data_IF_344010028575
#
_entry.id   IF_344010028575
#
_cell.length_a   1.000
_cell.length_b   1.000
_cell.length_c   1.000
_cell.angle_alpha   90.00
_cell.angle_beta   90.00
_cell.angle_gamma   90.00
#
_symmetry.space_group_name_H-M   'P 1'
#
loop_
_entity.id
_entity.type
_entity.pdbx_description
1 polymer ?
#
# COMPACT_ATOMS: atom_id res chain seq x y z
N UNK A 1 53.08 -38.40 83.28
CA UNK A 1 54.27 -38.34 83.75
C UNK A 1 55.34 -37.20 83.79
N UNK A 2 56.10 -37.11 84.67
CA UNK A 2 56.79 -35.91 85.17
C UNK A 2 58.11 -36.08 84.47
N UNK A 3 58.44 -34.93 84.04
CA UNK A 3 59.60 -34.92 83.21
C UNK A 3 60.90 -35.57 83.99
N UNK A 4 62.10 -36.26 83.61
CA UNK A 4 62.75 -36.16 84.78
C UNK A 4 64.21 -34.74 84.40
N UNK A 5 64.32 -34.30 85.56
CA UNK A 5 65.11 -33.28 85.51
C UNK A 5 66.24 -33.94 86.19
N UNK A 6 67.70 -33.06 84.95
CA UNK A 6 68.95 -33.37 84.57
C UNK A 6 69.62 -32.13 85.70
N UNK A 7 70.91 -32.43 85.75
CA UNK A 7 71.07 -31.37 86.78
C UNK A 7 71.91 -30.43 85.63
N UNK A 8 72.43 -29.49 86.22
CA UNK A 8 72.99 -28.22 85.12
C UNK A 8 74.09 -28.49 84.23
N UNK A 9 74.83 -29.84 85.56
CA UNK A 9 76.38 -29.79 84.82
C UNK A 9 76.34 -31.25 83.62
N UNK A 10 75.20 -32.00 83.76
CA UNK A 10 74.91 -32.85 83.27
C UNK A 10 74.35 -32.36 81.53
N UNK A 11 73.84 -31.44 81.70
CA UNK A 11 73.09 -30.70 80.49
C UNK A 11 74.47 -30.08 79.25
N UNK A 12 75.51 -29.33 80.28
CA UNK A 12 76.74 -28.91 80.04
C UNK A 12 77.33 -29.66 79.33
N UNK A 13 77.64 -30.67 79.99
CA UNK A 13 78.42 -31.93 79.50
C UNK A 13 78.08 -32.54 78.04
N UNK A 14 76.75 -32.81 78.49
CA UNK A 14 76.29 -33.19 76.85
C UNK A 14 76.01 -32.38 75.92
N UNK A 15 75.95 -30.98 75.89
CA UNK A 15 76.02 -29.96 75.10
C UNK A 15 78.01 -30.02 74.30
N UNK A 16 78.74 -30.01 75.39
CA UNK A 16 80.22 -30.37 75.31
C UNK A 16 80.48 -31.46 74.27
N UNK A 17 79.48 -32.18 74.35
CA UNK A 17 79.93 -33.52 73.68
C UNK A 17 79.46 -33.37 72.31
N UNK A 18 78.51 -33.06 71.96
CA UNK A 18 77.97 -32.74 70.75
C UNK A 18 78.40 -31.78 69.80
N UNK A 19 79.13 -30.60 70.34
CA UNK A 19 80.00 -29.49 70.09
C UNK A 19 81.20 -30.18 69.91
N UNK A 20 82.15 -31.36 70.13
CA UNK A 20 83.06 -32.24 70.06
C UNK A 20 82.58 -33.24 69.09
N UNK A 21 81.49 -33.46 68.95
CA UNK A 21 80.44 -34.12 67.54
C UNK A 21 80.55 -33.51 66.25
N UNK A 22 80.66 -32.27 66.12
CA UNK A 22 81.05 -30.87 65.25
C UNK A 22 79.36 -30.39 65.16
N UNK A 23 78.40 -30.52 66.10
CA UNK A 23 77.25 -29.67 65.66
C UNK A 23 77.36 -28.63 66.02
N UNK A 24 77.16 -27.82 64.91
CA UNK A 24 77.32 -26.38 65.06
C UNK A 24 76.32 -25.52 65.72
N UNK A 25 74.88 -25.97 65.93
CA UNK A 25 73.68 -25.18 66.56
C UNK A 25 73.07 -26.27 67.52
N UNK A 26 73.90 -26.17 68.68
CA UNK A 26 73.41 -27.30 69.63
C UNK A 26 71.83 -27.19 69.99
N UNK A 27 70.59 -27.38 69.45
CA UNK A 27 69.24 -26.88 69.71
C UNK A 27 68.72 -27.93 71.30
N UNK A 28 68.00 -27.54 71.66
CA UNK A 28 67.24 -28.09 72.76
C UNK A 28 67.15 -29.57 73.32
N UNK A 29 66.68 -29.82 71.41
CA UNK A 29 66.29 -31.26 71.37
C UNK A 29 67.60 -31.77 70.86
N UNK A 30 68.31 -31.47 70.43
CA UNK A 30 69.82 -31.88 70.45
C UNK A 30 70.06 -32.36 71.97
N UNK A 31 70.33 -31.30 72.44
CA UNK A 31 70.22 -31.98 74.14
C UNK A 31 69.87 -33.25 74.63
N UNK A 32 68.26 -32.67 74.50
CA UNK A 32 67.48 -34.16 74.72
C UNK A 32 67.87 -35.19 74.42
N UNK A 33 68.22 -34.88 72.69
CA UNK A 33 68.32 -36.62 72.38
C UNK A 33 69.99 -37.03 73.23
N UNK A 34 70.75 -36.28 73.52
CA UNK A 34 72.37 -36.40 73.93
C UNK A 34 72.17 -37.23 75.49
N UNK A 35 71.07 -36.21 76.16
CA UNK A 35 70.78 -36.45 77.96
C UNK A 35 69.54 -37.74 77.67
N UNK A 36 68.82 -38.08 76.76
CA UNK A 36 68.10 -39.12 76.93
C UNK A 36 66.48 -38.77 77.74
N UNK A 37 66.07 -37.42 77.56
CA UNK A 37 64.88 -37.07 78.00
C UNK A 37 65.13 -34.81 78.73
N UNK A 38 64.01 -35.22 78.95
CA UNK A 38 64.09 -33.87 79.98
C UNK A 38 63.05 -32.59 78.84
N UNK A 39 62.61 -31.32 79.48
CA UNK A 39 62.02 -30.44 78.58
C UNK A 39 63.37 -30.10 77.44
N UNK A 40 63.07 -29.83 76.43
CA UNK A 40 63.76 -28.85 75.90
C UNK A 40 64.27 -27.55 76.10
N UNK A 41 62.93 -26.57 76.47
CA UNK A 41 63.58 -25.17 76.03
C UNK A 41 64.46 -24.80 77.79
N UNK A 42 64.07 -25.88 78.45
CA UNK A 42 64.92 -25.90 79.95
C UNK A 42 66.50 -26.23 79.87
N UNK A 43 66.71 -26.98 78.92
CA UNK A 43 68.12 -27.54 78.68
C UNK A 43 68.71 -26.43 77.45
N UNK A 44 68.15 -25.66 76.49
CA UNK A 44 68.38 -24.73 75.55
C UNK A 44 69.09 -23.39 76.74
N UNK A 45 68.22 -23.25 77.74
CA UNK A 45 68.29 -22.28 78.28
C UNK A 45 69.61 -22.52 79.36
N UNK A 46 69.97 -23.25 79.33
CA UNK A 46 71.19 -23.76 80.46
C UNK A 46 72.02 -23.57 79.74
N UNK A 47 72.36 -24.19 78.50
CA UNK A 47 73.10 -24.41 77.60
C UNK A 47 73.33 -23.18 76.95
N UNK A 48 72.51 -22.03 76.69
CA UNK A 48 72.79 -20.60 76.15
C UNK A 48 73.46 -19.84 77.69
N UNK A 49 72.98 -20.12 78.66
CA UNK A 49 73.32 -19.60 80.01
C UNK A 49 74.83 -20.10 79.84
N UNK A 50 75.33 -21.47 79.80
CA UNK A 50 76.35 -21.75 79.80
C UNK A 50 77.10 -20.79 78.80
N UNK A 51 77.12 -20.40 77.49
CA UNK A 51 77.18 -19.74 76.22
C UNK A 51 77.66 -18.56 76.72
N UNK A 52 76.74 -17.74 76.88
CA UNK A 52 76.91 -16.37 77.80
C UNK A 52 77.98 -16.52 78.93
N UNK A 53 78.11 -17.41 79.49
CA UNK A 53 79.41 -16.92 80.47
C UNK A 53 80.16 -17.29 80.30
N UNK A 54 80.61 -18.15 78.80
CA UNK A 54 81.49 -18.21 77.98
C UNK A 54 82.10 -17.29 77.30
N UNK A 55 81.16 -16.66 76.75
CA UNK A 55 81.30 -14.90 75.73
C UNK A 55 81.31 -13.83 76.58
N UNK A 56 81.13 -13.55 78.39
CA UNK A 56 81.45 -12.97 78.83
C UNK A 56 83.23 -12.44 78.89
N UNK A 57 83.29 -11.90 77.42
CA UNK A 57 84.75 -11.23 77.27
C UNK A 57 84.19 -9.75 78.09
N UNK A 58 84.83 -9.45 79.25
CA UNK A 58 84.60 -8.25 79.78
C UNK A 58 85.25 -7.12 78.36
N UNK A 59 84.73 -6.01 77.79
CA UNK A 59 85.17 -5.35 76.84
C UNK A 59 86.84 -4.76 77.17
N UNK A 60 88.02 -5.27 77.09
CA UNK A 60 89.17 -4.90 76.97
C UNK A 60 88.84 -3.60 76.11
N UNK A 61 88.98 -2.64 76.94
CA UNK A 61 89.24 -1.23 76.32
C UNK A 61 89.61 -0.90 75.22
N UNK A 62 89.29 -1.22 73.64
CA UNK A 62 89.78 -1.05 72.82
C UNK A 62 90.60 0.11 72.63
N UNK A 63 91.96 -0.30 72.77
CA UNK A 63 93.02 0.83 72.78
C UNK A 63 92.88 2.01 71.62
N UNK A 64 92.83 3.37 71.61
CA UNK A 64 92.35 4.17 71.04
C UNK A 64 93.09 4.11 69.50
N UNK A 65 92.66 3.52 68.43
CA UNK A 65 93.10 3.96 67.31
C UNK A 65 94.33 5.08 67.45
N UNK A 66 95.89 4.43 67.23
CA UNK A 66 96.71 5.58 66.87
C UNK A 66 96.00 6.72 65.55
N UNK A 67 96.84 8.12 66.54
CA UNK A 67 96.10 9.22 65.81
C UNK A 67 96.22 9.13 64.30
N UNK A 68 97.21 8.72 63.68
CA UNK A 68 97.59 8.69 62.14
C UNK A 68 96.44 8.14 61.36
N UNK A 69 96.28 6.25 62.00
CA UNK A 69 95.01 5.47 61.53
C UNK A 69 93.27 5.92 61.48
N UNK A 70 93.09 6.90 62.65
CA UNK A 70 91.90 7.10 63.02
C UNK A 70 91.66 8.84 61.90
N UNK A 71 92.68 9.49 61.64
CA UNK A 71 92.80 10.68 60.56
C UNK A 71 92.52 10.03 59.36
N UNK A 72 93.25 8.90 58.70
CA UNK A 72 92.81 8.04 57.81
C UNK A 72 91.81 7.43 57.73
N UNK A 73 91.32 6.64 58.51
CA UNK A 73 90.09 6.21 58.39
C UNK A 73 89.04 7.11 57.89
N UNK A 74 89.33 8.26 58.36
CA UNK A 74 88.07 9.58 58.83
C UNK A 74 88.27 9.94 57.32
N UNK A 75 89.74 10.17 56.36
CA UNK A 75 89.76 11.02 55.05
C UNK A 75 88.76 9.64 54.39
N UNK A 76 89.08 8.65 54.39
CA UNK A 76 88.41 7.88 53.36
C UNK A 76 86.87 7.35 53.47
N UNK A 77 86.64 7.16 54.88
CA UNK A 77 85.27 8.07 55.06
C UNK A 77 84.31 8.66 54.08
N UNK A 78 85.03 10.25 54.47
CA UNK A 78 84.86 11.40 54.07
C UNK A 78 85.12 11.59 52.73
N UNK A 79 85.90 11.11 52.31
CA UNK A 79 85.99 10.78 50.51
C UNK A 79 84.49 9.72 49.57
N UNK A 80 84.73 8.74 50.44
CA UNK A 80 83.54 7.64 50.07
C UNK A 80 82.13 8.22 50.35
N UNK A 81 81.81 8.99 51.28
CA UNK A 81 80.18 9.67 51.65
C UNK A 81 80.17 10.81 50.37
N UNK A 82 81.53 11.67 50.21
CA UNK A 82 81.31 12.38 48.80
C UNK A 82 81.13 11.44 47.83
N UNK A 83 81.48 10.71 47.35
CA UNK A 83 81.37 9.59 46.38
C UNK A 83 80.46 9.33 46.15
N UNK A 84 79.75 8.44 47.39
CA UNK A 84 77.99 8.13 47.43
C UNK A 84 76.69 9.37 46.84
N UNK A 85 77.35 10.70 47.58
CA UNK A 85 76.52 11.78 47.37
C UNK A 85 76.67 12.07 46.44
N UNK A 86 77.83 12.11 45.80
CA UNK A 86 77.73 12.56 43.84
C UNK A 86 76.97 11.64 42.89
N UNK A 87 77.20 10.56 43.86
CA UNK A 87 76.45 9.26 42.87
C UNK A 87 74.92 9.05 42.84
N UNK A 88 74.24 9.69 44.17
CA UNK A 88 72.95 10.09 44.65
C UNK A 88 72.48 11.07 44.25
N UNK A 89 72.98 12.26 43.43
CA UNK A 89 72.95 13.25 42.69
C UNK A 89 72.34 12.94 41.48
N UNK A 90 73.59 12.11 40.87
CA UNK A 90 73.41 11.78 39.24
C UNK A 90 72.49 10.69 39.04
N UNK A 91 72.20 9.90 39.70
CA UNK A 91 70.96 9.05 39.72
C UNK A 91 69.90 9.83 39.73
N UNK A 92 69.47 10.91 41.32
CA UNK A 92 68.74 11.86 40.87
C UNK A 92 68.26 12.36 39.91
N UNK A 93 69.05 13.25 39.58
CA UNK A 93 69.39 13.77 38.04
C UNK A 93 68.79 12.82 36.54
N UNK A 94 69.09 11.70 36.93
CA UNK A 94 69.07 10.79 35.98
C UNK A 94 67.33 10.30 35.78
N UNK A 95 66.74 10.58 36.95
CA UNK A 95 65.36 9.98 37.38
C UNK A 95 64.28 11.01 37.16
N UNK A 96 64.93 12.55 37.85
CA UNK A 96 64.45 13.30 37.24
C UNK A 96 64.04 13.47 35.91
N UNK A 97 65.05 13.37 34.80
CA UNK A 97 65.05 13.33 33.59
C UNK A 97 64.40 12.75 32.81
N UNK A 98 63.88 11.44 32.92
CA UNK A 98 63.32 10.13 32.87
C UNK A 98 61.55 10.32 32.95
N UNK A 99 61.46 11.00 34.28
CA UNK A 99 60.19 11.15 34.58
C UNK A 99 59.62 12.53 33.82
N UNK A 100 60.42 13.43 33.76
CA UNK A 100 59.87 14.58 32.59
C UNK A 100 60.13 14.22 31.70
N UNK A 101 60.75 13.48 30.76
CA UNK A 101 60.26 12.94 29.28
C UNK A 101 59.47 11.63 29.08
N UNK A 102 58.98 11.29 30.25
CA UNK A 102 57.65 10.58 30.21
C UNK A 102 56.30 11.38 30.67
N UNK A 103 56.32 12.41 31.35
CA UNK A 103 55.50 13.03 31.44
C UNK A 103 55.23 13.72 29.96
N UNK A 104 56.08 14.52 29.70
CA UNK A 104 56.06 14.69 28.18
C UNK A 104 55.50 14.11 27.25
N UNK A 105 56.25 13.31 27.13
CA UNK A 105 55.21 11.68 26.02
C UNK A 105 54.03 11.64 26.87
N UNK A 106 53.49 11.24 27.76
CA UNK A 106 52.10 11.49 28.19
C UNK A 106 50.76 12.55 27.82
N UNK A 107 51.49 13.60 27.92
CA UNK A 107 50.80 14.75 27.67
C UNK A 107 50.99 14.82 26.15
N UNK A 108 51.96 14.63 24.97
CA UNK A 108 51.89 14.67 23.89
C UNK A 108 50.64 13.83 23.27
N UNK A 109 50.79 12.52 24.14
CA UNK A 109 49.95 11.45 23.46
C UNK A 109 48.46 11.79 23.91
N UNK A 110 48.22 12.25 25.09
CA UNK A 110 47.24 12.91 25.70
C UNK A 110 46.36 14.00 24.72
N UNK A 111 47.17 14.70 24.02
CA UNK A 111 47.01 15.79 23.23
C UNK A 111 46.64 15.49 21.99
N UNK A 112 47.34 14.40 21.35
CA UNK A 112 46.77 14.42 20.06
C UNK A 112 45.79 13.01 20.28
N UNK A 113 45.32 12.60 20.90
CA UNK A 113 44.08 12.02 21.46
C UNK A 113 43.02 12.54 21.70
N UNK A 114 43.20 13.83 22.25
CA UNK A 114 42.41 14.42 22.53
C UNK A 114 42.00 15.44 20.77
N UNK A 115 42.90 15.98 20.02
CA UNK A 115 42.56 16.64 18.79
C UNK A 115 42.06 15.56 17.98
N UNK A 116 42.45 14.15 18.12
CA UNK A 116 41.44 13.26 17.37
C UNK A 116 40.59 12.85 17.93
N UNK A 117 40.11 13.03 19.14
CA UNK A 117 38.90 13.20 19.26
C UNK A 117 37.43 14.00 18.91
N UNK A 118 38.17 15.24 19.27
CA UNK A 118 37.59 16.88 18.98
C UNK A 118 37.41 16.38 17.17
N UNK A 119 38.42 16.02 16.55
CA UNK A 119 37.85 15.98 14.85
C UNK A 119 36.65 15.03 14.42
N UNK A 120 36.69 13.75 15.24
CA UNK A 120 35.81 12.83 14.98
C UNK A 120 34.55 13.27 15.46
N UNK A 121 34.23 13.87 17.03
CA UNK A 121 32.92 14.48 17.85
C UNK A 121 32.65 15.94 16.55
N UNK A 122 33.77 16.45 15.64
CA UNK A 122 32.95 17.18 14.60
C UNK A 122 32.68 16.72 13.31
N UNK A 123 33.32 15.89 12.88
CA UNK A 123 32.68 14.64 11.76
C UNK A 123 31.28 14.21 12.22
N UNK A 124 30.89 13.41 13.94
CA UNK A 124 29.89 13.36 13.85
C UNK A 124 28.86 14.24 13.91
N UNK A 125 28.81 15.35 14.65
CA UNK A 125 28.09 16.63 14.36
C UNK A 125 27.65 16.65 12.83
N UNK A 126 28.19 17.29 12.05
CA UNK A 126 28.23 17.40 10.84
C UNK A 126 27.52 16.25 10.20
N UNK A 127 27.78 15.13 10.48
CA UNK A 127 26.72 14.16 9.62
C UNK A 127 25.40 13.97 10.57
N UNK A 128 25.30 14.19 11.66
CA UNK A 128 24.23 14.79 12.32
C UNK A 128 23.28 15.16 12.00
N UNK A 129 23.97 16.54 11.20
CA UNK A 129 23.33 17.79 10.88
C UNK A 129 22.44 17.61 9.56
N UNK A 130 23.81 16.65 8.75
CA UNK A 130 23.13 16.28 7.48
C UNK A 130 22.01 15.57 7.76
N UNK A 131 21.99 14.52 8.01
CA UNK A 131 20.63 13.44 8.61
C UNK A 131 19.77 14.02 9.14
N UNK A 132 20.00 15.05 9.81
CA UNK A 132 18.27 15.93 10.21
C UNK A 132 18.34 16.44 9.07
N UNK A 133 18.78 17.47 8.26
CA UNK A 133 18.38 17.67 7.11
C UNK A 133 18.09 17.10 6.03
N UNK A 134 18.09 15.91 5.71
CA UNK A 134 17.93 14.85 5.11
C UNK A 134 16.23 14.26 5.42
N UNK A 135 16.33 14.50 6.73
CA UNK A 135 14.83 14.06 7.39
C UNK A 135 14.00 14.95 6.99
N UNK A 136 14.33 16.14 7.25
CA UNK A 136 13.22 17.22 7.25
C UNK A 136 13.04 17.45 5.71
N UNK A 137 14.06 17.15 4.68
CA UNK A 137 13.87 17.42 3.29
C UNK A 137 12.48 15.87 2.86
N UNK A 138 13.29 14.83 3.39
CA UNK A 138 12.33 13.76 3.32
C UNK A 138 10.70 13.62 3.68
N UNK A 139 10.65 14.11 4.93
CA UNK A 139 9.43 14.84 5.72
C UNK A 139 8.46 15.67 5.43
N UNK A 140 8.60 16.70 4.59
CA UNK A 140 8.41 17.85 3.63
C UNK A 140 7.89 17.06 2.44
N UNK A 141 8.47 15.94 1.65
CA UNK A 141 8.11 15.23 0.38
C UNK A 141 7.10 14.15 1.07
N UNK A 142 6.67 13.69 1.69
CA UNK A 142 5.89 12.75 1.99
C UNK A 142 4.29 14.22 2.34
N UNK A 143 5.15 14.99 3.10
CA UNK A 143 3.91 15.50 3.66
C UNK A 143 3.17 15.90 2.01
N UNK A 144 3.57 16.49 1.12
CA UNK A 144 3.28 16.76 0.09
C UNK A 144 2.62 15.67 -0.58
N UNK A 145 3.46 14.49 -0.54
CA UNK A 145 2.78 13.47 -1.54
C UNK A 145 1.60 12.87 -0.88
N UNK A 146 1.20 12.99 0.52
CA UNK A 146 -0.29 12.81 1.10
C UNK A 146 -0.96 13.87 0.87
N UNK A 147 -0.38 15.42 0.33
CA UNK A 147 -1.71 16.11 0.18
C UNK A 147 -2.28 15.97 -1.19
N UNK A 148 -0.84 15.68 -2.58
CA UNK A 148 -1.18 15.25 -3.24
C UNK A 148 -2.75 14.43 -3.52
N UNK A 149 -2.28 13.04 -2.80
CA UNK A 149 -3.41 11.92 -2.71
C UNK A 149 -4.66 11.93 -2.24
N UNK A 150 -4.66 12.94 -1.10
CA UNK A 150 -5.94 13.37 -0.71
C UNK A 150 -6.44 13.95 -1.57
N UNK A 151 -5.84 15.12 -2.04
CA UNK A 151 -6.37 16.28 -3.36
C UNK A 151 -6.73 15.34 -4.78
N UNK A 152 -6.00 13.66 -5.14
CA UNK A 152 -6.60 12.70 -6.12
C UNK A 152 -8.17 11.75 -5.97
N UNK A 153 -8.07 11.75 -4.21
CA UNK A 153 -8.96 11.26 -3.46
C UNK A 153 -10.31 11.89 -3.93
N UNK A 154 -10.25 13.36 -3.53
CA UNK A 154 -11.59 14.30 -3.78
C UNK A 154 -11.77 14.34 -4.70
N UNK A 155 -11.00 14.45 -5.76
CA UNK A 155 -11.46 14.20 -7.48
C UNK A 155 -11.76 13.23 -8.20
N UNK A 156 -11.54 11.69 -7.53
CA UNK A 156 -12.05 10.61 -7.83
C UNK A 156 -13.55 10.57 -7.45
N UNK A 157 -13.77 10.92 -5.86
CA UNK A 157 -14.87 11.10 -5.49
C UNK A 157 -15.80 11.95 -6.28
N UNK A 158 -15.62 13.45 -6.61
CA UNK A 158 -16.23 14.03 -7.39
C UNK A 158 -16.82 13.57 -8.89
N UNK A 159 -15.82 12.94 -9.68
CA UNK A 159 -15.83 12.07 -10.48
C UNK A 159 -16.98 10.43 -10.72
N UNK A 160 -16.84 9.95 -9.38
CA UNK A 160 -17.68 8.80 -8.89
C UNK A 160 -18.85 9.82 -8.91
N UNK A 161 -19.36 10.85 -8.30
CA UNK A 161 -20.36 11.49 -8.07
C UNK A 161 -21.50 12.12 -9.26
N UNK A 162 -19.99 12.29 -10.28
CA UNK A 162 -20.79 12.92 -12.00
C UNK A 162 -21.10 11.80 -12.45
N UNK A 163 -20.35 11.01 -12.42
CA UNK A 163 -20.64 9.65 -13.55
C UNK A 163 -22.22 8.98 -12.70
N UNK A 164 -22.65 8.97 -11.39
CA UNK A 164 -23.82 8.49 -10.95
C UNK A 164 -25.02 9.49 -11.80
N UNK A 165 -24.72 10.56 -11.49
CA UNK A 165 -25.39 11.61 -11.79
C UNK A 165 -25.94 11.40 -13.34
N UNK A 166 -24.35 11.13 -14.35
CA UNK A 166 -24.86 10.48 -15.69
C UNK A 166 -25.65 9.33 -15.70
N UNK A 167 -25.67 8.37 -15.06
CA UNK A 167 -26.55 7.13 -15.56
C UNK A 167 -28.06 7.53 -14.99
N UNK A 168 -27.93 8.36 -13.93
CA UNK A 168 -29.17 8.26 -13.69
C UNK A 168 -30.17 9.14 -14.63
N UNK A 169 -29.10 10.36 -15.26
CA UNK A 169 -29.96 11.01 -16.53
C UNK A 169 -30.17 10.17 -17.79
N UNK A 170 -29.30 9.55 -17.91
CA UNK A 170 -29.45 8.26 -18.69
C UNK A 170 -30.62 7.14 -18.82
N UNK A 171 -30.40 6.41 -17.63
CA UNK A 171 -31.46 5.80 -17.19
C UNK A 171 -33.41 6.60 -17.48
N UNK A 172 -32.95 8.00 -16.97
CA UNK A 172 -34.25 8.51 -16.77
C UNK A 172 -34.63 8.95 -18.64
N UNK A 173 -33.63 9.34 -19.64
CA UNK A 173 -33.96 9.40 -20.95
C UNK A 173 -34.01 8.09 -21.43
N UNK A 174 -33.50 7.37 -21.17
CA UNK A 174 -34.17 5.67 -22.13
C UNK A 174 -35.14 4.94 -21.43
N UNK A 175 -35.82 5.45 -20.38
CA UNK A 175 -37.16 4.97 -20.13
C UNK A 175 -38.26 6.20 -20.92
N UNK A 176 -37.63 7.29 -20.97
CA UNK A 176 -38.44 8.85 -21.49
C UNK A 176 -38.66 7.78 -23.33
N UNK A 177 -37.61 7.62 -23.72
CA UNK A 177 -37.49 7.41 -25.22
C UNK A 177 -38.46 5.75 -25.30
N UNK A 178 -38.32 4.96 -24.64
CA UNK A 178 -39.37 3.48 -24.45
C UNK A 178 -41.11 3.97 -24.08
N UNK A 179 -41.02 4.85 -23.20
CA UNK A 179 -42.42 5.50 -22.85
C UNK A 179 -42.81 6.48 -24.78
N UNK A 180 -42.23 6.86 -25.14
CA UNK A 180 -42.70 8.15 -26.34
C UNK A 180 -42.69 6.57 -27.37
N UNK A 181 -41.80 5.93 -27.50
CA UNK A 181 -41.48 4.66 -28.54
C UNK A 181 -42.95 3.38 -28.22
N UNK A 182 -43.78 3.48 -27.24
CA UNK A 182 -45.33 3.12 -26.39
C UNK A 182 -46.07 3.38 -27.26
N UNK A 183 -46.27 4.64 -26.81
CA UNK A 183 -47.11 5.89 -27.13
C UNK A 183 -47.09 5.92 -28.64
N UNK A 184 -46.28 6.06 -29.24
CA UNK A 184 -45.91 5.92 -31.06
C UNK A 184 -46.44 5.22 -31.79
N UNK A 185 -46.41 3.58 -31.16
CA UNK A 185 -47.13 2.48 -31.44
C UNK A 185 -48.55 2.35 -31.07
N UNK A 186 -48.40 2.69 -29.94
CA UNK A 186 -50.35 2.76 -30.28
C UNK A 186 -50.88 3.58 -30.64
N UNK A 187 -50.39 5.02 -30.94
CA UNK A 187 -51.24 5.81 -32.05
C UNK A 187 -50.86 5.26 -33.51
N UNK A 188 -49.74 4.84 -33.87
CA UNK A 188 -50.01 4.28 -35.10
C UNK A 188 -50.99 3.11 -35.11
N UNK A 189 -50.92 2.05 -34.38
CA UNK A 189 -52.40 1.33 -34.12
C UNK A 189 -53.66 1.80 -34.14
N UNK A 190 -53.48 2.80 -33.65
CA UNK A 190 -55.56 3.67 -34.05
C UNK A 190 -55.14 4.36 -34.99
N UNK A 191 -54.01 4.76 -36.07
CA UNK A 191 -54.35 5.61 -37.24
C UNK A 191 -54.62 4.42 -38.29
N UNK A 192 -53.89 2.91 -37.72
CA UNK A 192 -54.19 1.97 -38.63
C UNK A 192 -55.38 1.40 -38.67
N UNK A 193 -56.21 1.33 -37.54
CA UNK A 193 -57.51 1.35 -37.37
C UNK A 193 -58.49 1.70 -38.06
N UNK A 194 -58.10 2.90 -37.62
CA UNK A 194 -58.91 4.07 -38.07
C UNK A 194 -58.76 4.32 -39.54
N UNK A 195 -57.83 4.25 -40.04
CA UNK A 195 -57.90 3.70 -41.84
C UNK A 195 -58.68 2.58 -42.27
N UNK A 196 -58.19 1.20 -41.70
CA UNK A 196 -59.47 0.37 -42.20
C UNK A 196 -60.80 0.48 -41.75
N UNK A 197 -61.36 1.19 -40.89
CA UNK A 197 -62.70 1.34 -40.76
C UNK A 197 -63.06 2.66 -41.51
N UNK A 198 -62.05 3.79 -42.18
CA UNK A 198 -62.44 4.71 -43.37
C UNK A 198 -62.70 3.56 -44.46
N UNK A 199 -61.74 2.78 -44.82
CA UNK A 199 -61.83 2.10 -46.11
C UNK A 199 -63.35 1.50 -46.03
N UNK A 200 -63.51 0.45 -45.36
CA UNK A 200 -64.23 -0.48 -45.25
C UNK A 200 -65.54 0.23 -45.55
N UNK A 201 -65.96 1.19 -44.96
CA UNK A 201 -67.16 2.49 -45.08
C UNK A 201 -66.43 2.98 -46.91
N UNK A 202 -65.93 3.36 -47.05
CA UNK A 202 -65.44 3.58 -48.27
C UNK A 202 -66.17 2.63 -49.18
N UNK A 203 -65.36 1.75 -49.36
CA UNK A 203 -65.57 0.21 -49.91
C UNK A 203 -67.55 -0.10 -49.52
N UNK A 204 -67.91 0.22 -48.25
CA UNK A 204 -69.68 0.10 -48.06
C UNK A 204 -70.09 0.73 -49.70
N UNK A 205 -69.82 2.07 -49.16
CA UNK A 205 -70.48 3.40 -49.98
C UNK A 205 -70.24 3.18 -51.66
N UNK A 206 -69.02 2.75 -51.84
CA UNK A 206 -69.12 2.71 -53.53
C UNK A 206 -69.85 1.09 -54.27
N UNK A 207 -69.85 -0.25 -53.21
CA UNK A 207 -70.81 -1.27 -53.53
C UNK A 207 -72.01 -0.59 -53.35
N UNK A 208 -72.76 0.56 -52.06
CA UNK A 208 -74.03 0.80 -52.75
C UNK A 208 -74.45 1.74 -53.69
N UNK A 209 -73.13 2.75 -53.99
CA UNK A 209 -73.35 3.52 -55.49
C UNK A 209 -73.98 2.42 -56.55
N UNK A 210 -72.44 1.55 -56.41
CA UNK A 210 -72.55 0.55 -57.54
C UNK A 210 -73.99 -0.27 -57.61
N UNK A 211 -74.35 -1.04 -56.54
CA UNK A 211 -76.19 -1.46 -56.54
C UNK A 211 -77.24 -0.39 -56.96
N UNK A 212 -76.78 1.12 -56.46
CA UNK A 212 -78.08 2.04 -56.78
C UNK A 212 -78.13 2.39 -58.48
N UNK A 213 -76.59 2.18 -58.70
CA UNK A 213 -76.20 2.62 -60.58
C UNK A 213 -77.56 1.52 -61.50
N UNK A 214 -76.97 0.16 -60.87
CA UNK A 214 -77.42 -1.10 -61.35
C UNK A 214 -78.72 -1.32 -61.50
N UNK A 215 -79.44 -1.01 -60.36
CA UNK A 215 -81.28 -0.53 -60.18
C UNK A 215 -81.35 0.63 -61.43
N UNK A 216 -80.58 1.36 -60.97
CA UNK A 216 -81.09 3.21 -61.88
C UNK A 216 -80.91 2.51 -63.63
N UNK A 217 -79.90 1.68 -63.93
CA UNK A 217 -80.34 1.36 -65.54
C UNK A 217 -81.10 0.03 -65.67
N UNK A 218 -81.41 -0.69 -64.89
CA UNK A 218 -82.15 -1.88 -64.84
C UNK A 218 -83.71 -1.15 -65.30
N UNK A 219 -83.68 -0.06 -64.15
CA UNK A 219 -84.95 0.50 -64.58
C UNK A 219 -85.30 1.70 -65.49
N UNK A 220 -84.19 1.81 -66.17
CA UNK A 220 -83.93 2.46 -67.26
C UNK A 220 -84.09 2.01 -68.76
N UNK A 221 -83.50 0.53 -68.57
CA UNK A 221 -83.73 -0.87 -69.58
C UNK A 221 -85.52 -0.62 -69.68
N UNK A 222 -86.31 -1.05 -68.58
CA UNK A 222 -87.53 -1.31 -68.33
C UNK A 222 -88.53 -0.08 -69.13
N UNK A 223 -88.49 0.92 -68.69
CA UNK A 223 -89.15 1.78 -68.88
C UNK A 223 -88.45 2.56 -70.87
N UNK A 224 -87.47 2.15 -70.70
CA UNK A 224 -87.11 2.09 -72.18
C UNK A 224 -87.68 1.00 -73.48
N UNK A 225 -87.83 -0.53 -72.69
CA UNK A 225 -88.70 -1.49 -73.24
C UNK A 225 -90.08 -1.52 -73.18
N UNK A 226 -90.73 -0.69 -72.14
CA UNK A 226 -92.30 -0.49 -72.23
C UNK A 226 -91.73 0.90 -72.96
N UNK A 227 -91.44 2.12 -72.95
CA UNK A 227 -91.57 2.93 -74.17
C UNK A 227 -91.35 2.47 -75.47
N UNK A 228 -90.79 1.28 -76.37
CA UNK A 228 -90.46 1.07 -77.16
C UNK A 228 -91.69 0.55 -77.80
N UNK A 229 -92.36 -0.36 -76.81
CA UNK A 229 -93.59 -1.89 -76.96
C UNK A 229 -94.34 -0.60 -77.12
N UNK A 230 -94.63 0.22 -76.14
CA UNK A 230 -95.96 1.77 -76.66
C UNK A 230 -95.96 2.22 -77.71
N UNK A 231 -94.68 2.88 -78.09
CA UNK A 231 -94.42 3.24 -79.71
C UNK A 231 -94.68 1.85 -80.69
N UNK A 232 -94.37 0.47 -80.72
CA UNK A 232 -94.77 -0.29 -81.21
C UNK A 232 -96.27 -0.18 -81.80
N UNK A 233 -96.51 -0.34 -80.28
CA UNK A 233 -98.52 -0.23 -80.56
C UNK A 233 -99.17 0.84 -80.80
N UNK A 234 -98.34 1.98 -81.41
CA UNK A 234 -99.27 3.26 -81.39
C UNK A 234 -98.94 3.18 -83.10
N UNK A 235 -97.82 2.67 -83.39
CA UNK A 235 -97.48 2.40 -84.51
C UNK A 235 -98.61 1.45 -84.98
N UNK A 236 -98.49 0.13 -84.55
CA UNK A 236 -99.33 -0.57 -84.81
C UNK A 236 -100.92 -0.24 -84.93
N UNK A 237 -101.80 0.48 -84.37
CA UNK A 237 -102.29 1.17 -84.50
C UNK A 237 -102.94 2.08 -85.35
N UNK A 238 -101.42 2.80 -85.41
CA UNK A 238 -101.91 4.41 -86.90
C UNK A 238 -101.74 3.63 -87.95
N UNK A 239 -101.31 2.18 -88.30
CA UNK A 239 -101.60 1.35 -89.17
C UNK A 239 -102.80 0.80 -89.76
N UNK A 240 -103.63 0.15 -88.73
CA UNK A 240 -104.58 -0.30 -88.85
C UNK A 240 -105.47 0.51 -88.93
N UNK A 241 -105.45 2.02 -88.69
CA UNK A 241 -106.72 2.90 -88.36
C UNK A 241 -106.56 3.60 -90.11
N UNK A 242 -104.94 3.95 -90.62
CA UNK A 242 -104.38 4.36 -91.95
C UNK A 242 -105.15 3.05 -92.90
N UNK A 243 -104.83 1.43 -92.70
CA UNK A 243 -105.99 0.41 -93.63
C UNK A 243 -107.13 0.82 -93.29
N UNK A 244 -107.46 0.60 -92.40
CA UNK A 244 -109.26 1.15 -92.12
C UNK A 244 -109.61 2.04 -93.07
N UNK A 245 -109.39 3.47 -93.08
CA UNK A 245 -109.02 4.78 -93.89
C UNK A 245 -108.97 4.33 -95.60
N UNK A 246 -107.98 3.82 -95.75
CA UNK A 246 -107.44 3.46 -97.49
C UNK A 246 -108.67 2.03 -97.79
N UNK A 247 -108.89 1.36 -96.67
CA UNK A 247 -110.56 0.75 -97.03
C UNK A 247 -111.65 1.49 -97.24
N UNK A 248 -112.07 2.17 -96.63
CA UNK A 248 -112.93 3.69 -96.64
C UNK A 248 -113.13 4.35 -97.76
N UNK A 249 -111.91 4.62 -98.54
CA UNK A 249 -111.52 5.64 -99.50
C UNK A 249 -111.88 4.69 -100.58
N UNK A 250 -110.97 3.69 -100.67
CA UNK A 250 -111.80 2.41 -101.82
C UNK A 250 -112.79 1.94 -102.05
N UNK A 251 -113.57 1.65 -100.65
CA UNK A 251 -115.27 1.42 -100.81
C UNK A 251 -115.82 2.50 -101.46
N UNK A 252 -115.55 4.26 -100.90
CA UNK A 252 -115.90 5.22 -101.58
C UNK A 252 -115.50 5.86 -103.11
N UNK A 253 -114.25 5.49 -103.43
CA UNK A 253 -113.78 5.37 -104.61
C UNK A 253 -114.91 4.38 -105.72
N UNK A 254 -114.48 3.32 -104.84
CA UNK A 254 -115.72 1.54 -105.88
C UNK A 254 -117.65 2.28 -106.03
N UNK A 255 -118.10 2.95 -104.71
CA UNK A 255 -119.00 3.67 -104.76
C UNK A 255 -119.50 5.15 -106.11
N UNK A 256 -118.09 5.38 -106.04
CA UNK A 256 -117.68 6.55 -107.05
C UNK A 256 -118.00 6.23 -108.70
N UNK A 257 -117.22 5.43 -108.69
CA UNK A 257 -117.30 4.28 -110.10
C UNK A 257 -118.03 3.57 -110.63
N UNK A 258 -119.07 3.25 -109.81
CA UNK A 258 -120.27 2.58 -109.50
C UNK A 258 -121.43 3.65 -109.99
N UNK A 259 -121.45 5.01 -109.38
CA UNK A 259 -122.24 6.02 -109.53
C UNK A 259 -121.87 6.50 -111.12
N UNK A 260 -120.54 6.72 -111.24
CA UNK A 260 -120.30 7.32 -112.87
C UNK A 260 -120.34 6.18 -113.90
N UNK A 261 -120.49 4.78 -113.59
CA UNK A 261 -121.29 3.59 -114.50
C UNK A 261 -122.16 3.67 -114.82
N UNK A 262 -123.26 4.03 -113.37
CA UNK A 262 -124.86 4.25 -113.60
C UNK A 262 -125.29 5.87 -114.28
N UNK A 263 -124.14 6.68 -114.08
CA UNK A 263 -124.14 7.63 -115.36
C UNK A 263 -124.18 8.12 -116.24
N UNK A 264 -123.37 6.89 -117.20
CA UNK A 264 -122.84 6.87 -118.19
C UNK A 264 -124.05 5.69 -118.65
N UNK A 265 -124.68 4.92 -118.04
CA UNK A 265 -125.92 4.38 -118.40
C UNK A 265 -127.15 5.58 -118.79
N UNK A 266 -127.06 6.04 -117.47
CA UNK A 266 -128.22 6.95 -117.91
C UNK A 266 -127.98 7.92 -119.41
N UNK A 267 -126.16 8.62 -119.37
CA UNK A 267 -126.34 9.27 -120.75
C UNK A 267 -126.56 8.45 -121.86
N UNK A 268 -126.98 6.93 -121.57
CA UNK A 268 -127.45 6.38 -123.04
C UNK A 268 -128.41 6.27 -123.42
N UNK A 269 -129.49 6.77 -122.36
CA UNK A 269 -131.02 6.91 -122.66
C UNK A 269 -131.28 7.91 -122.71
N UNK A 270 -130.66 8.97 -122.77
CA UNK A 270 -131.65 10.74 -123.28
C UNK A 270 -131.00 10.82 -124.42
N UNK A 271 -130.73 10.11 -125.65
CA UNK A 271 -130.54 10.18 -126.90
C UNK A 271 -131.85 9.52 -127.54
N UNK A 272 -133.04 10.22 -127.26
CA UNK A 272 -133.75 10.06 -128.36
C UNK A 272 -134.61 11.62 -128.15
#
# INVERSE_FOLDING_TARGET
MRPATFEPEEIIAAGKALQAEGVVNITGFALRKRVGGGDPSRLRQVWDGYLAGQTSVEPEPLADLPPELADAVKAVTATLTGHVVQLLRELNDRAVRVAECRVDDITRTAEEQKTQAERELADAVQTVDDLEQKLDATTADLRKTLELLDGSREREQTYLVELAQVRERLAATEERLKDAEKNGREAAEQYRQQMDILQHKLNDAEQRLADSVSRYTADLREAKTEYNGAVSELKAQYIQTEDSLLKRIDTAENAAREARTSEASLQGEIRV
#
